data_IF_933162129977
#
_entry.id   IF_933162129977
#
_cell.length_a   1.000
_cell.length_b   1.000
_cell.length_c   1.000
_cell.angle_alpha   90.00
_cell.angle_beta   90.00
_cell.angle_gamma   90.00
#
_symmetry.space_group_name_H-M   'P 1'
#
loop_
_entity.id
_entity.type
_entity.pdbx_description
1 polymer ?
#
# COMPACT_ATOMS: atom_id res chain seq x y z
N UNK A 1 -12.17 15.64 -10.14
CA UNK A 1 -12.16 17.52 -10.15
C UNK A 1 -10.76 17.82 -10.89
N UNK A 2 -11.50 19.22 -11.31
CA UNK A 2 -9.89 19.85 -11.60
C UNK A 2 -9.45 20.29 -10.15
N UNK A 3 -8.02 20.87 -9.33
CA UNK A 3 -7.72 21.13 -8.88
C UNK A 3 -6.59 21.67 -9.04
N UNK A 4 -6.32 22.94 -8.13
CA UNK A 4 -4.79 23.97 -8.00
C UNK A 4 -3.99 23.28 -6.93
N UNK A 5 -3.19 23.11 -7.01
CA UNK A 5 -2.36 22.75 -6.04
C UNK A 5 -0.62 23.42 -5.93
N UNK A 6 0.06 23.82 -4.68
CA UNK A 6 1.02 24.59 -4.76
C UNK A 6 1.75 23.17 -4.29
N UNK A 7 2.62 22.96 -4.85
CA UNK A 7 3.46 21.62 -4.50
C UNK A 7 4.78 22.06 -4.69
N UNK A 8 5.70 22.01 -3.93
CA UNK A 8 7.56 22.17 -4.46
C UNK A 8 7.77 21.34 -5.37
N UNK A 9 8.62 22.14 -6.07
CA UNK A 9 8.92 21.37 -8.30
C UNK A 9 10.02 20.84 -7.87
N UNK A 10 10.44 20.70 -7.02
CA UNK A 10 11.77 19.75 -6.60
C UNK A 10 11.72 18.58 -5.92
N UNK A 11 10.14 18.28 -5.09
CA UNK A 11 9.56 16.89 -4.42
C UNK A 11 8.96 16.75 -5.66
N UNK A 12 8.16 17.50 -6.35
CA UNK A 12 7.29 16.05 -7.70
C UNK A 12 8.51 16.38 -8.75
N UNK A 13 8.98 16.82 -9.21
CA UNK A 13 10.65 15.84 -10.17
C UNK A 13 11.36 14.80 -9.20
N UNK A 14 11.51 14.82 -7.94
CA UNK A 14 11.81 13.26 -7.69
C UNK A 14 11.43 12.43 -7.54
N UNK A 15 9.89 12.34 -6.98
CA UNK A 15 8.91 11.80 -6.92
C UNK A 15 8.50 10.96 -8.46
N UNK A 16 8.63 12.03 -9.12
CA UNK A 16 8.41 11.48 -11.15
C UNK A 16 9.54 10.40 -11.95
N UNK A 17 10.63 11.28 -10.99
CA UNK A 17 12.03 10.16 -11.88
C UNK A 17 11.88 8.96 -11.08
N UNK A 18 11.49 8.97 -9.41
CA UNK A 18 11.38 7.68 -8.89
C UNK A 18 10.24 6.50 -8.90
N UNK A 19 9.55 7.11 -9.30
CA UNK A 19 8.07 6.01 -10.13
C UNK A 19 8.07 6.01 -11.65
N UNK A 20 9.20 6.62 -12.06
CA UNK A 20 9.17 6.41 -13.62
C UNK A 20 7.57 7.57 -14.15
N UNK A 21 7.26 7.88 -13.98
CA UNK A 21 5.78 8.71 -13.87
C UNK A 21 6.11 9.66 -15.34
N UNK A 22 5.37 10.13 -16.13
CA UNK A 22 5.29 11.11 -17.03
C UNK A 22 4.50 12.13 -16.98
N UNK A 23 4.02 12.18 -16.08
CA UNK A 23 2.88 13.57 -15.71
C UNK A 23 2.96 13.68 -14.50
N UNK A 24 2.82 15.16 -14.22
CA UNK A 24 2.76 15.37 -12.69
C UNK A 24 1.47 14.91 -11.87
N UNK A 25 0.15 14.87 -12.57
CA UNK A 25 -0.72 14.42 -12.13
C UNK A 25 -0.83 13.10 -11.73
N UNK A 26 0.09 11.96 -12.34
CA UNK A 26 0.15 10.43 -12.86
C UNK A 26 0.65 10.41 -11.81
N UNK A 27 1.72 10.91 -11.32
CA UNK A 27 2.12 10.98 -9.78
C UNK A 27 1.89 11.20 -8.51
N UNK A 28 0.97 12.17 -8.67
CA UNK A 28 -0.02 12.81 -7.70
C UNK A 28 -0.98 11.56 -7.30
N UNK A 29 -1.63 10.92 -8.38
CA UNK A 29 -2.67 9.78 -8.56
C UNK A 29 -1.91 8.88 -7.62
N UNK A 30 -0.52 7.92 -8.18
CA UNK A 30 0.25 7.22 -7.82
C UNK A 30 0.54 7.41 -5.99
N UNK A 31 0.98 8.06 -6.09
CA UNK A 31 1.40 8.85 -4.30
C UNK A 31 -0.09 9.13 -3.59
N UNK A 32 -1.61 8.87 -4.14
CA UNK A 32 -2.31 8.56 -3.18
C UNK A 32 -3.15 7.65 -2.92
N UNK A 33 -2.81 6.82 -3.90
CA UNK A 33 -3.08 5.30 -4.08
C UNK A 33 -2.13 4.31 -3.03
N UNK A 34 -1.31 4.51 -3.16
CA UNK A 34 -0.06 4.27 -2.29
C UNK A 34 -0.36 4.40 -0.83
N UNK A 35 -0.39 5.83 -0.44
CA UNK A 35 -0.98 6.24 0.54
C UNK A 35 -2.55 5.70 1.22
N UNK A 36 -3.47 5.23 0.27
CA UNK A 36 -4.70 4.93 0.95
C UNK A 36 -4.15 3.16 1.13
N UNK A 37 -3.21 2.68 0.33
CA UNK A 37 -3.12 1.11 0.31
C UNK A 37 -2.25 1.08 1.54
N UNK A 38 -1.28 1.59 2.39
CA UNK A 38 -0.59 1.72 3.28
C UNK A 38 -1.50 1.86 4.81
N UNK A 39 -2.66 2.63 4.34
CA UNK A 39 -3.44 3.27 5.86
C UNK A 39 -4.59 1.64 5.83
N UNK A 40 -4.97 1.13 4.54
CA UNK A 40 -5.57 -0.31 4.45
C UNK A 40 -4.66 -1.05 5.18
N UNK A 41 -3.47 -1.18 4.90
CA UNK A 41 -2.73 -2.85 5.49
C UNK A 41 -2.05 -1.71 7.25
N UNK A 42 -2.26 -0.62 7.50
CA UNK A 42 -1.78 -0.54 8.59
C UNK A 42 -2.98 -0.71 9.78
N UNK A 43 -4.82 -0.24 8.91
CA UNK A 43 -5.90 -1.26 9.29
C UNK A 43 -5.56 -2.74 9.60
N UNK A 44 -5.30 -3.36 8.85
CA UNK A 44 -5.67 -4.74 8.79
C UNK A 44 -4.33 -5.70 9.60
N UNK A 45 -2.94 -4.63 10.14
CA UNK A 45 -2.08 -4.66 10.99
C UNK A 45 -2.67 -4.69 12.29
N UNK A 46 -3.11 -3.65 12.63
CA UNK A 46 -4.06 -3.68 13.70
C UNK A 46 -4.78 -4.28 14.41
N UNK A 47 -5.83 -5.12 13.47
CA UNK A 47 -6.19 -6.46 14.21
C UNK A 47 -5.27 -8.01 14.18
N UNK A 48 -4.23 -7.58 14.12
CA UNK A 48 -3.02 -8.63 14.51
C UNK A 48 -3.25 -8.78 15.86
N UNK A 49 -3.50 -10.04 16.57
CA UNK A 49 -3.84 -10.36 18.13
C UNK A 49 -5.53 -9.87 18.57
N UNK A 50 -6.15 -9.77 17.15
CA UNK A 50 -7.87 -9.74 17.71
C UNK A 50 -8.62 -10.73 17.31
N UNK A 51 -7.80 -11.61 16.16
CA UNK A 51 -8.29 -12.48 15.51
C UNK A 51 -7.77 -13.88 16.09
N UNK A 52 -9.23 -14.03 16.83
CA UNK A 52 -9.05 -15.51 17.98
C UNK A 52 -9.14 -16.85 16.35
N UNK A 53 -7.52 -17.06 15.94
CA UNK A 53 -7.85 -18.02 15.36
C UNK A 53 -7.70 -19.38 15.80
N UNK A 54 -8.74 -19.96 16.21
CA UNK A 54 -8.82 -21.82 16.84
C UNK A 54 -8.44 -22.48 15.74
N UNK A 55 -7.49 -22.61 15.18
CA UNK A 55 -6.81 -23.57 14.31
C UNK A 55 -5.29 -24.30 14.83
N UNK A 56 -4.85 -25.43 14.48
CA UNK A 56 -3.73 -25.97 15.07
C UNK A 56 -2.72 -25.82 14.01
N UNK A 57 -1.84 -25.36 14.00
CA UNK A 57 -1.38 -24.42 13.22
C UNK A 57 -0.46 -26.02 12.25
N UNK A 58 0.12 -26.77 13.45
CA UNK A 58 0.76 -28.28 12.86
C UNK A 58 -0.82 -28.82 11.43
N UNK A 59 -1.39 -28.99 11.98
CA UNK A 59 -2.53 -29.70 10.66
C UNK A 59 -2.83 -28.80 9.37
N UNK A 60 -2.78 -27.51 9.74
CA UNK A 60 -2.80 -26.62 8.41
C UNK A 60 -1.54 -26.75 7.81
N UNK A 61 -0.02 -26.84 8.63
CA UNK A 61 1.11 -27.34 7.43
C UNK A 61 1.33 -28.63 7.19
N UNK A 62 0.66 -29.90 7.64
CA UNK A 62 0.82 -31.14 7.20
C UNK A 62 0.17 -30.97 5.33
N UNK A 63 -1.34 -30.50 5.45
CA UNK A 63 -1.87 -30.48 4.21
C UNK A 63 -1.20 -29.29 3.31
N UNK A 64 -0.49 -28.94 3.50
CA UNK A 64 0.33 -28.18 2.17
C UNK A 64 1.72 -28.73 1.67
N UNK A 65 1.93 -30.16 2.41
CA UNK A 65 3.33 -30.47 1.68
C UNK A 65 2.66 -32.05 1.32
N UNK A 66 1.54 -31.80 0.66
CA UNK A 66 1.03 -33.05 -0.43
C UNK A 66 0.92 -32.57 -1.58
N UNK A 67 1.80 -31.89 -2.27
CA UNK A 67 1.72 -31.47 -3.40
C UNK A 67 2.93 -31.12 -4.01
#
# INVERSE_FOLDING_TARGET
>A
MRTTLDIPEDILTEAMRLSGTKSKTMTIILSLQEFINRKKIDKLRALRGKLDLDKDLDVLRRDRTLL
#
